data_IF_333297480947
#
_entry.id   IF_333297480947
#
_cell.length_a   1.000
_cell.length_b   1.000
_cell.length_c   1.000
_cell.angle_alpha   90.00
_cell.angle_beta   90.00
_cell.angle_gamma   90.00
#
_symmetry.space_group_name_H-M   'P 1'
#
loop_
_entity.id
_entity.type
_entity.pdbx_description
1 polymer ?
#
# COMPACT_ATOMS: atom_id res chain seq x y z
N UNK A 1 -11.87 -15.87 15.77
CA UNK A 1 -10.75 -15.34 14.70
C UNK A 1 -10.80 -13.67 13.86
N UNK A 2 -9.51 -13.01 13.90
CA UNK A 2 -9.42 -11.54 13.64
C UNK A 2 -9.04 -11.67 12.03
N UNK A 3 -10.24 -11.89 11.40
CA UNK A 3 -9.50 -11.36 9.98
C UNK A 3 -9.32 -10.12 9.98
N UNK A 4 -8.08 -10.00 9.60
CA UNK A 4 -7.63 -8.60 9.65
C UNK A 4 -7.58 -8.42 8.12
N UNK A 5 -8.39 -7.52 7.21
CA UNK A 5 -8.85 -7.57 5.71
C UNK A 5 -7.81 -6.84 5.33
N UNK A 6 -7.56 -6.38 4.26
CA UNK A 6 -6.80 -5.64 3.60
C UNK A 6 -7.19 -4.35 3.62
N UNK A 7 -8.55 -4.24 3.84
CA UNK A 7 -8.57 -2.88 3.75
C UNK A 7 -8.58 -2.19 5.19
N UNK A 8 -8.54 -2.96 6.63
CA UNK A 8 -8.76 -2.28 7.80
C UNK A 8 -6.83 -2.41 7.67
N UNK A 9 -6.49 -2.78 7.12
CA UNK A 9 -4.22 -2.56 7.33
C UNK A 9 -4.20 -1.30 6.69
N UNK A 10 -5.25 -0.63 5.41
CA UNK A 10 -4.60 -0.05 4.14
C UNK A 10 -5.42 1.65 5.60
N UNK A 11 -6.72 1.24 5.63
CA UNK A 11 -7.21 2.31 6.46
C UNK A 11 -6.76 2.45 8.05
N UNK A 12 -5.60 1.79 8.58
CA UNK A 12 -4.86 2.10 9.92
C UNK A 12 -3.53 2.84 9.16
N UNK A 13 -2.94 2.16 8.12
CA UNK A 13 -1.79 2.76 7.62
C UNK A 13 -1.74 4.49 7.08
N UNK A 14 -3.14 4.82 6.73
CA UNK A 14 -3.82 5.36 6.13
C UNK A 14 -3.97 6.66 7.28
N UNK A 15 -4.47 6.40 8.09
CA UNK A 15 -4.98 6.90 9.59
C UNK A 15 -3.45 7.51 10.36
N UNK A 16 -2.49 6.43 10.34
CA UNK A 16 -1.31 6.99 10.79
C UNK A 16 -0.49 8.08 10.33
N UNK A 17 -0.43 7.80 8.81
CA UNK A 17 0.49 9.19 8.36
C UNK A 17 -0.05 9.77 7.50
N UNK A 18 -1.48 10.13 8.21
CA UNK A 18 -2.59 11.11 7.81
C UNK A 18 -2.66 10.95 6.68
N UNK A 19 -2.50 10.31 5.79
CA UNK A 19 -2.98 10.40 4.23
C UNK A 19 -4.56 9.85 3.93
N UNK A 20 -5.48 10.43 3.11
CA UNK A 20 -7.01 10.41 2.95
C UNK A 20 -6.72 8.48 2.00
N UNK A 21 -7.35 7.89 2.27
CA UNK A 21 -7.70 6.76 1.60
C UNK A 21 -8.06 6.78 -0.08
N UNK A 22 -9.21 8.18 -0.39
CA UNK A 22 -9.37 8.41 -1.76
C UNK A 22 -8.05 8.95 -2.15
N UNK A 23 -7.06 9.67 -1.38
CA UNK A 23 -5.81 10.25 -2.26
C UNK A 23 -4.81 8.87 -2.52
N UNK A 24 -4.48 7.91 -1.43
CA UNK A 24 -4.39 6.55 -1.43
C UNK A 24 -4.28 6.28 -3.22
N UNK A 25 -5.95 6.14 -3.54
CA UNK A 25 -6.45 5.54 -4.71
C UNK A 25 -6.45 5.90 -6.06
N UNK A 26 -6.36 7.33 -6.09
CA UNK A 26 -6.30 8.49 -6.52
C UNK A 26 -4.86 9.17 -7.66
N UNK A 27 -3.97 8.50 -6.73
CA UNK A 27 -2.61 8.16 -7.60
C UNK A 27 -1.73 9.03 -7.47
N UNK A 28 -2.03 9.90 -6.12
CA UNK A 28 -1.36 11.07 -5.56
C UNK A 28 0.31 11.18 -5.79
N UNK A 29 0.95 12.03 -6.47
CA UNK A 29 2.30 11.64 -6.25
C UNK A 29 3.32 12.27 -5.15
N UNK A 30 2.20 12.79 -4.40
CA UNK A 30 3.13 13.46 -2.87
C UNK A 30 4.07 12.29 -2.08
N UNK A 31 5.36 12.73 -1.79
CA UNK A 31 6.08 11.74 -1.48
C UNK A 31 5.73 11.12 -0.13
N UNK A 32 4.83 11.64 0.36
CA UNK A 32 4.46 10.66 1.81
C UNK A 32 3.34 9.53 0.91
N UNK A 33 2.54 9.67 0.22
CA UNK A 33 1.36 8.80 -0.69
C UNK A 33 2.36 7.42 -1.31
N UNK A 34 3.69 8.43 -1.56
CA UNK A 34 4.04 7.04 -2.58
C UNK A 34 5.01 5.98 -1.44
N UNK A 35 5.88 6.92 -0.26
CA UNK A 35 5.78 6.54 0.81
C UNK A 35 5.18 5.72 1.22
N UNK A 36 3.54 5.74 2.03
CA UNK A 36 3.09 4.84 2.64
C UNK A 36 2.02 3.36 1.38
N UNK A 37 2.17 4.41 0.16
CA UNK A 37 2.23 2.94 -1.07
C UNK A 37 2.71 1.80 -0.87
N UNK A 38 3.89 2.43 -0.59
CA UNK A 38 5.44 1.13 -0.54
C UNK A 38 5.44 0.69 0.93
N UNK A 39 5.05 1.21 2.01
CA UNK A 39 5.08 0.57 3.35
C UNK A 39 3.38 -0.58 3.33
N UNK A 40 2.78 0.04 2.48
CA UNK A 40 1.50 -0.85 3.04
C UNK A 40 2.04 -2.43 1.33
N UNK A 41 2.61 -2.28 0.69
CA UNK A 41 2.66 -2.80 -0.33
C UNK A 41 3.54 -4.34 0.30
N UNK A 42 4.61 -3.66 0.70
CA UNK A 42 5.43 -4.18 1.53
C UNK A 42 5.32 -5.60 2.51
N UNK A 43 4.38 -4.83 3.61
CA UNK A 43 3.56 -4.98 4.51
C UNK A 43 2.53 -6.33 4.20
N UNK A 44 1.81 -5.77 3.33
CA UNK A 44 0.77 -6.70 2.47
C UNK A 44 1.83 -8.02 2.04
N UNK A 45 2.39 -8.16 1.05
CA UNK A 45 3.30 -9.10 0.28
C UNK A 45 4.28 -10.00 1.60
N UNK A 46 4.85 -9.42 2.73
CA UNK A 46 5.63 -10.14 3.24
C UNK A 46 5.14 -10.49 4.49
N UNK A 47 3.76 -9.78 5.28
CA UNK A 47 3.71 -10.31 6.46
C UNK A 47 2.37 -11.09 6.30
N UNK A 48 1.44 -10.89 5.12
CA UNK A 48 0.39 -11.49 4.71
C UNK A 48 0.60 -12.54 3.72
N UNK A 49 1.26 -12.05 3.09
CA UNK A 49 1.78 -13.52 0.96
C UNK A 49 0.24 -12.46 0.66
N UNK A 50 -0.17 -11.32 0.92
CA UNK A 50 -1.18 -10.94 -0.48
C UNK A 50 -0.74 -10.76 -1.82
N UNK A 51 -1.33 -11.63 -2.97
CA UNK A 51 -0.56 -11.16 -4.00
C UNK A 51 -0.66 -9.70 -4.65
N UNK A 52 0.42 -9.18 -5.43
CA UNK A 52 0.85 -8.08 -5.88
C UNK A 52 -0.76 -7.28 -6.60
N UNK A 53 -1.21 -7.90 -7.74
CA UNK A 53 -2.33 -7.62 -8.00
C UNK A 53 -3.32 -7.39 -7.72
N UNK A 54 -3.52 -8.19 -6.12
CA UNK A 54 -4.53 -7.67 -4.98
C UNK A 54 -4.49 -6.76 -4.14
N UNK A 55 -3.15 -6.79 -4.19
CA UNK A 55 -2.92 -5.24 -3.58
C UNK A 55 -2.87 -4.40 -3.96
N UNK A 56 -2.41 -4.22 -5.76
CA UNK A 56 -2.47 -3.34 -6.70
C UNK A 56 -4.01 -2.90 -6.96
N UNK A 57 -4.92 -3.67 -6.82
CA UNK A 57 -6.88 -3.41 -6.76
C UNK A 57 -7.48 -2.71 -5.55
N UNK A 58 -6.51 -2.85 -4.48
CA UNK A 58 -6.68 -2.13 -2.92
C UNK A 58 -6.53 -0.56 -2.41
N UNK A 59 -5.32 -0.83 -3.28
CA UNK A 59 -4.25 0.45 -3.57
C UNK A 59 -4.58 1.52 -4.88
N UNK A 60 -5.44 1.20 -5.63
CA UNK A 60 -5.96 1.88 -6.59
C UNK A 60 -4.90 2.35 -7.59
N UNK A 61 -3.33 1.28 -7.46
CA UNK A 61 -2.42 1.38 -9.13
C UNK A 61 -2.38 0.29 -9.41
N UNK A 62 -1.56 0.35 -10.64
CA UNK A 62 -1.04 -0.74 -11.03
C UNK A 62 0.05 -2.15 -10.41
N UNK A 63 0.19 -2.47 -10.76
CA UNK A 63 1.05 -4.03 -10.37
C UNK A 63 2.34 -3.44 -11.08
N UNK A 64 2.76 -2.98 -11.24
CA UNK A 64 3.99 -1.83 -11.20
C UNK A 64 4.71 -1.09 -10.58
N UNK A 65 3.38 -0.37 -10.64
CA UNK A 65 3.82 0.70 -9.16
C UNK A 65 4.11 0.22 -8.16
N UNK A 66 2.79 -1.09 -7.45
CA UNK A 66 3.34 -1.94 -6.08
C UNK A 66 4.56 -2.24 -6.27
N UNK A 67 5.15 -2.82 -7.37
CA UNK A 67 6.78 -3.52 -7.59
C UNK A 67 7.55 -2.08 -7.57
N UNK A 68 7.20 -1.21 -8.11
CA UNK A 68 8.26 -0.52 -7.89
C UNK A 68 8.51 0.55 -6.64
N UNK A 69 6.91 0.27 -5.73
CA UNK A 69 6.80 0.60 -4.09
C UNK A 69 7.32 -0.31 -3.54
N UNK A 70 7.63 -1.45 -3.28
CA UNK A 70 8.25 -2.28 -2.53
C UNK A 70 9.74 -2.14 -2.93
N UNK A 71 10.50 -2.04 -4.04
CA UNK A 71 11.74 -1.66 -4.59
C UNK A 71 12.50 -0.51 -4.01
N UNK A 72 11.10 0.53 -4.32
CA UNK A 72 12.02 1.87 -3.10
C UNK A 72 12.57 1.93 -1.70
N UNK A 73 11.71 0.48 -1.36
CA UNK A 73 11.94 0.49 0.00
C UNK A 73 12.61 -0.25 1.15
N UNK A 74 12.76 -1.16 -0.42
CA UNK A 74 14.07 -2.58 -0.36
C UNK A 74 15.28 -2.11 -0.97
N UNK A 75 15.42 -0.93 -1.59
CA UNK A 75 16.63 -0.70 -2.50
C UNK A 75 17.33 0.51 -1.94
N UNK A 76 18.42 0.74 -1.46
CA UNK A 76 19.51 1.56 -1.57
C UNK A 76 20.31 1.87 -3.37
#
# INVERSE_FOLDING_TARGET
>A
ERKRSIDDVIKRMCKEEGVGEEELRNGGQRREVSRLRAKISSYLSHEIGVPMAEIARHVGVCGSAVVKAIQKMGGD
#
